data_IF_660350935100
#
_entry.id   IF_660350935100
#
_cell.length_a   1.000
_cell.length_b   1.000
_cell.length_c   1.000
_cell.angle_alpha   90.00
_cell.angle_beta   90.00
_cell.angle_gamma   90.00
#
_symmetry.space_group_name_H-M   'P 1'
#
loop_
_entity.id
_entity.type
_entity.pdbx_description
1 polymer ?
#
# COMPACT_ATOMS: atom_id res chain seq x y z
N UNK A 1 1.07 13.81 17.07
CA UNK A 1 1.35 12.59 17.10
C UNK A 1 0.50 11.66 16.71
N UNK A 2 0.83 10.55 15.93
CA UNK A 2 0.42 9.21 15.93
C UNK A 2 0.58 7.86 16.85
N UNK A 3 -0.40 7.34 17.24
CA UNK A 3 -0.02 7.04 18.99
C UNK A 3 -0.32 5.21 18.61
N UNK A 4 -1.09 5.21 17.46
CA UNK A 4 -1.47 3.49 17.13
C UNK A 4 -0.63 3.12 15.99
N UNK A 5 0.22 2.67 15.99
CA UNK A 5 0.79 1.56 14.61
C UNK A 5 0.21 0.27 14.49
N UNK A 6 -0.47 -0.03 15.31
CA UNK A 6 -0.78 -1.49 14.53
C UNK A 6 -2.38 -1.51 15.02
N UNK A 7 -3.21 -2.36 14.59
CA UNK A 7 -4.82 -2.83 14.99
C UNK A 7 -4.59 -2.92 16.53
N UNK A 8 -5.62 -3.05 17.20
CA UNK A 8 -6.09 -3.54 18.58
C UNK A 8 -6.08 -4.47 18.70
N UNK A 9 -6.69 -5.51 17.31
CA UNK A 9 -6.49 -7.31 17.75
C UNK A 9 -6.46 -7.45 16.23
N UNK A 10 -5.84 -8.44 15.42
CA UNK A 10 -5.40 -9.30 14.20
C UNK A 10 -5.27 -10.03 14.39
N UNK A 11 -6.52 -10.91 13.92
CA UNK A 11 -5.61 -12.56 13.73
C UNK A 11 -5.04 -12.73 12.15
N UNK A 12 -4.26 -13.61 11.91
CA UNK A 12 -3.85 -13.76 10.50
C UNK A 12 -5.14 -14.95 9.74
N UNK A 13 -5.48 -14.14 8.89
CA UNK A 13 -6.13 -15.24 8.29
C UNK A 13 -5.76 -15.68 6.98
N UNK A 14 -6.15 -17.28 6.98
CA UNK A 14 -4.85 -18.35 6.44
C UNK A 14 -6.29 -19.06 5.40
N UNK A 15 -7.46 -18.77 5.81
CA UNK A 15 -8.64 -19.44 4.91
C UNK A 15 -8.85 -18.96 3.73
N UNK A 16 -9.56 -19.26 2.73
CA UNK A 16 -10.11 -18.29 1.60
C UNK A 16 -11.09 -17.43 1.81
N UNK A 17 -11.73 -17.31 2.78
CA UNK A 17 -12.32 -16.75 3.17
C UNK A 17 -12.02 -15.09 4.52
N UNK A 18 -12.00 -14.13 4.19
CA UNK A 18 -11.11 -13.24 5.57
C UNK A 18 -12.35 -12.19 5.62
N UNK A 19 -12.91 -11.84 7.19
CA UNK A 19 -13.51 -11.31 7.87
C UNK A 19 -13.02 -10.55 8.45
N UNK A 20 -12.67 -9.27 8.11
CA UNK A 20 -12.82 -8.04 9.26
C UNK A 20 -13.43 -7.34 10.02
N UNK A 21 -14.12 -7.03 10.74
CA UNK A 21 -14.99 -5.93 11.12
C UNK A 21 -15.21 -4.55 11.28
N UNK A 22 -13.83 -4.58 11.02
CA UNK A 22 -14.01 -2.81 11.10
C UNK A 22 -12.56 -2.71 9.64
N UNK A 23 -12.73 -1.27 9.08
CA UNK A 23 -11.98 -0.84 8.23
C UNK A 23 -10.42 -1.32 8.64
N UNK A 24 -10.57 -0.73 9.63
CA UNK A 24 -8.82 -0.18 10.31
C UNK A 24 -8.76 0.98 10.37
N UNK A 25 -8.17 1.77 11.71
CA UNK A 25 -7.96 3.71 11.49
C UNK A 25 -6.85 3.83 12.72
N UNK A 26 -5.74 2.64 12.24
CA UNK A 26 -4.29 3.06 13.24
C UNK A 26 -3.76 3.01 12.09
N UNK A 27 -2.19 4.40 12.51
CA UNK A 27 -1.46 4.57 11.39
C UNK A 27 -2.09 6.13 10.45
N UNK A 28 -2.03 6.29 9.91
CA UNK A 28 -2.93 7.36 8.68
C UNK A 28 -3.75 6.49 8.11
N UNK A 29 -4.40 5.04 8.18
CA UNK A 29 -5.13 4.83 7.66
C UNK A 29 -6.74 5.39 7.96
N UNK A 30 -7.16 6.06 6.96
CA UNK A 30 -8.65 6.89 6.54
C UNK A 30 -9.64 6.07 5.33
N UNK A 31 -10.56 6.62 5.49
CA UNK A 31 -11.34 6.26 4.08
C UNK A 31 -11.76 7.24 3.01
N UNK A 32 -10.85 8.56 3.78
CA UNK A 32 -10.86 9.46 2.56
C UNK A 32 -10.26 9.76 1.36
N UNK A 33 -9.35 8.88 1.04
CA UNK A 33 -9.30 8.38 -0.79
C UNK A 33 -10.08 7.20 -1.52
N UNK A 34 -11.06 8.03 -2.44
CA UNK A 34 -11.88 6.86 -2.59
C UNK A 34 -11.23 5.85 -3.66
N UNK A 35 -11.88 4.64 -3.18
CA UNK A 35 -11.13 3.38 -3.56
C UNK A 35 -9.90 2.31 -2.90
N UNK A 36 -9.71 3.15 -1.91
CA UNK A 36 -9.09 2.20 -1.17
C UNK A 36 -9.36 1.34 -0.15
N UNK A 37 -8.64 -0.04 -0.32
CA UNK A 37 -8.81 -1.16 0.52
C UNK A 37 -8.53 -0.70 2.17
N UNK A 38 -9.50 -1.79 2.89
CA UNK A 38 -9.08 -1.83 4.29
C UNK A 38 -7.34 -2.44 4.65
N UNK A 39 -6.82 -1.41 5.69
CA UNK A 39 -5.61 -1.94 5.91
C UNK A 39 -5.19 -3.53 6.01
N UNK A 40 -6.47 -4.24 7.00
CA UNK A 40 -6.14 -5.18 7.09
C UNK A 40 -5.94 -6.45 6.09
N UNK A 41 -6.17 -5.79 4.92
CA UNK A 41 -6.04 -6.82 3.57
C UNK A 41 -4.56 -6.76 3.45
N UNK A 42 -3.70 -5.87 3.02
CA UNK A 42 -2.31 -5.74 2.60
C UNK A 42 -1.66 -6.42 3.69
N UNK A 43 -1.82 -6.05 5.20
CA UNK A 43 -1.71 -6.27 6.16
C UNK A 43 -0.95 -8.19 6.48
N UNK A 44 -2.90 -8.86 6.02
CA UNK A 44 -2.78 -10.33 5.86
C UNK A 44 -1.77 -10.58 4.81
N UNK A 45 -2.17 -10.01 3.92
CA UNK A 45 -0.79 -10.70 2.23
C UNK A 45 0.84 -10.51 2.75
N UNK A 46 0.78 -9.09 3.33
CA UNK A 46 2.52 -9.25 3.69
C UNK A 46 2.84 -9.98 4.74
N UNK A 47 2.11 -9.90 5.77
CA UNK A 47 2.30 -11.34 6.98
C UNK A 47 2.38 -12.96 6.27
N UNK A 48 1.58 -13.26 5.11
CA UNK A 48 1.86 -14.59 4.86
C UNK A 48 2.80 -14.93 3.80
N UNK A 49 3.16 -13.78 2.96
CA UNK A 49 3.79 -13.81 1.79
C UNK A 49 5.11 -12.89 1.77
N UNK A 50 5.30 -12.46 2.67
CA UNK A 50 7.22 -11.84 3.02
C UNK A 50 7.66 -11.97 4.13
N UNK A 51 9.13 -11.82 4.28
CA UNK A 51 9.70 -11.40 5.68
C UNK A 51 10.17 -10.30 6.18
N UNK A 52 10.43 -9.91 7.24
CA UNK A 52 10.92 -8.72 7.33
C UNK A 52 11.80 -8.05 6.87
N UNK A 53 12.25 -6.92 5.95
CA UNK A 53 13.55 -6.86 5.13
C UNK A 53 13.23 -6.88 3.93
N UNK A 54 12.14 -7.33 3.32
CA UNK A 54 11.64 -7.98 1.92
C UNK A 54 11.27 -6.81 1.16
N UNK A 55 11.31 -6.75 0.06
CA UNK A 55 10.71 -5.15 -0.49
C UNK A 55 9.72 -5.89 -1.33
N UNK A 56 8.22 -4.75 -0.98
CA UNK A 56 6.98 -4.55 -1.47
C UNK A 56 6.87 -4.12 -2.73
N UNK A 57 6.27 -4.34 -3.59
CA UNK A 57 5.78 -3.52 -4.68
C UNK A 57 4.18 -3.16 -4.77
N UNK A 58 3.99 -1.76 -4.74
CA UNK A 58 2.35 -1.69 -5.19
C UNK A 58 2.22 -0.46 -6.58
N UNK A 59 2.02 -1.17 -7.31
CA UNK A 59 1.85 -0.36 -8.88
C UNK A 59 1.15 0.54 -9.17
N UNK A 60 -0.19 1.02 -8.07
CA UNK A 60 -1.19 1.16 -7.84
C UNK A 60 -1.47 1.64 -6.20
N UNK A 61 -0.64 2.55 -6.31
CA UNK A 61 0.08 2.95 -4.46
C UNK A 61 -1.44 3.70 -3.99
N UNK A 62 -2.04 4.13 -4.76
CA UNK A 62 -2.88 5.07 -4.02
C UNK A 62 -3.00 6.51 -3.07
N UNK A 63 -3.76 6.13 -2.18
CA UNK A 63 -3.07 6.66 -0.34
C UNK A 63 -2.21 6.08 -0.06
N UNK A 64 -1.37 5.63 -0.53
CA UNK A 64 -0.38 4.00 0.47
C UNK A 64 -0.35 3.01 1.16
N UNK A 65 -1.88 3.13 1.45
CA UNK A 65 -2.23 2.06 2.55
C UNK A 65 -1.43 0.48 3.03
N UNK A 66 -1.11 0.15 1.61
CA UNK A 66 0.14 -1.08 1.26
C UNK A 66 1.33 -0.50 2.07
N UNK A 67 2.01 0.92 1.41
CA UNK A 67 3.33 0.79 1.78
C UNK A 67 3.05 1.51 3.03
N UNK A 68 2.10 2.17 3.94
CA UNK A 68 2.11 2.07 5.13
C UNK A 68 2.25 0.93 5.81
N UNK A 69 1.62 -0.57 5.41
CA UNK A 69 1.14 -1.56 6.55
C UNK A 69 2.81 -2.11 5.96
N UNK A 70 3.19 -2.03 4.95
CA UNK A 70 4.93 -3.15 4.67
C UNK A 70 5.68 -2.00 5.80
N UNK A 71 5.22 -0.81 5.77
CA UNK A 71 6.87 -0.45 6.97
C UNK A 71 6.54 -0.68 8.11
N UNK A 72 5.21 -0.40 8.29
CA UNK A 72 4.89 -1.02 9.88
C UNK A 72 5.16 -2.26 10.10
N UNK A 73 5.13 -3.54 9.80
CA UNK A 73 6.06 -4.60 9.21
C UNK A 73 6.94 -4.81 9.20
N UNK A 74 8.35 -3.93 9.13
CA UNK A 74 9.25 -3.81 8.73
C UNK A 74 10.22 -4.15 7.44
N UNK A 75 9.13 -3.92 6.45
CA UNK A 75 9.52 -4.39 5.15
C UNK A 75 9.75 -2.47 4.45
N UNK A 76 10.33 -3.17 2.87
CA UNK A 76 10.89 -2.24 1.95
C UNK A 76 9.72 -2.04 1.17
N UNK A 77 9.80 -0.48 1.01
CA UNK A 77 8.08 -0.44 -0.18
C UNK A 77 8.38 0.50 -1.31
N UNK A 78 8.50 -0.11 -2.45
CA UNK A 78 7.99 0.34 -3.55
C UNK A 78 6.71 1.14 -4.30
N UNK A 79 6.27 2.25 -4.01
CA UNK A 79 4.60 2.87 -4.66
C UNK A 79 5.09 3.70 -5.79
N UNK A 80 4.50 3.17 -6.69
CA UNK A 80 3.72 3.76 -8.08
C UNK A 80 2.56 4.07 -8.41
N UNK A 81 2.53 5.45 -8.96
CA UNK A 81 1.47 5.78 -9.21
C UNK A 81 1.45 6.54 -10.73
N UNK A 82 0.60 6.45 -11.45
CA UNK A 82 0.46 7.68 -12.37
C UNK A 82 -0.33 8.74 -11.96
N UNK A 83 -1.08 9.19 -11.01
CA UNK A 83 -1.37 9.99 -10.96
C UNK A 83 -0.83 10.88 -9.87
N UNK A 84 -0.37 12.28 -9.73
CA UNK A 84 0.98 13.06 -8.88
C UNK A 84 0.45 12.78 -7.86
N UNK A 85 -1.42 13.20 -7.82
CA UNK A 85 -1.80 13.90 -6.98
C UNK A 85 -2.13 12.78 -5.73
N UNK A 86 -2.12 11.29 -6.07
CA UNK A 86 -2.07 10.07 -5.39
C UNK A 86 -0.96 10.14 -4.32
N UNK A 87 0.04 10.05 -5.40
CA UNK A 87 1.72 10.10 -4.64
C UNK A 87 1.53 11.19 -4.08
N UNK A 88 1.40 12.73 -3.36
CA UNK A 88 1.50 13.32 -2.88
C UNK A 88 0.32 13.08 -1.66
N UNK A 89 -1.06 12.74 -1.45
CA UNK A 89 -1.24 11.91 -0.72
C UNK A 89 -0.66 11.21 0.35
N UNK A 90 -0.18 9.93 -0.71
CA UNK A 90 0.89 8.92 -0.01
C UNK A 90 2.05 9.39 0.85
N UNK A 91 2.42 10.41 0.17
CA UNK A 91 4.00 10.93 0.67
C UNK A 91 3.86 11.58 2.28
N UNK A 92 2.33 12.29 2.32
CA UNK A 92 2.35 12.82 3.33
C UNK A 92 1.43 11.87 4.23
N UNK A 93 1.07 10.99 3.90
CA UNK A 93 0.44 9.72 4.94
C UNK A 93 1.51 9.31 5.05
N UNK A 94 3.25 9.28 4.83
CA UNK A 94 4.30 8.45 5.05
C UNK A 94 4.88 9.12 6.17
N UNK A 95 5.19 10.42 5.89
CA UNK A 95 5.96 11.09 6.65
C UNK A 95 5.48 11.24 8.14
N UNK A 96 4.12 11.16 8.44
CA UNK A 96 3.24 11.23 10.08
C UNK A 96 4.38 10.11 10.97
N UNK A 97 4.58 9.12 10.20
CA UNK A 97 5.16 7.60 10.75
C UNK A 97 6.65 7.54 10.89
N UNK A 98 7.31 8.21 11.02
CA UNK A 98 9.27 8.36 11.51
C UNK A 98 9.54 6.45 10.99
N UNK A 99 9.15 6.56 9.55
CA UNK A 99 9.09 5.24 9.68
C UNK A 99 10.97 5.01 8.92
N UNK A 100 10.99 3.74 9.74
CA UNK A 100 12.60 3.27 9.68
C UNK A 100 13.25 2.87 8.44
N UNK A 101 12.26 2.05 7.50
CA UNK A 101 12.23 1.22 6.55
C UNK A 101 12.48 2.51 5.09
N UNK A 102 12.91 1.88 3.90
CA UNK A 102 12.96 2.34 2.55
C UNK A 102 11.84 2.02 1.88
N UNK A 103 11.45 3.81 1.74
CA UNK A 103 10.17 4.00 1.03
C UNK A 103 11.01 4.70 -0.12
N UNK A 104 10.70 4.07 -1.73
CA UNK A 104 10.75 4.53 -2.69
C UNK A 104 9.15 5.23 -2.99
N UNK A 105 8.80 6.26 -3.57
CA UNK A 105 7.68 6.56 -4.39
C UNK A 105 7.76 7.29 -5.93
N UNK A 106 7.21 6.92 -7.28
CA UNK A 106 7.77 7.24 -8.30
C UNK A 106 6.60 7.41 -9.27
N UNK A 107 6.27 8.50 -9.69
CA UNK A 107 5.44 8.73 -10.51
C UNK A 107 5.79 7.89 -11.77
N UNK A 108 4.91 7.09 -12.48
CA UNK A 108 5.15 6.41 -13.29
C UNK A 108 3.63 5.21 -13.73
N UNK A 109 3.49 4.66 -15.25
CA UNK A 109 2.54 3.87 -15.77
C UNK A 109 2.77 2.22 -14.99
N UNK A 110 2.42 1.60 -14.71
CA UNK A 110 2.22 -0.08 -13.82
C UNK A 110 2.60 -0.60 -14.98
N UNK A 111 2.32 -0.13 -16.58
CA UNK A 111 2.62 -1.04 -17.61
C UNK A 111 4.36 -0.92 -17.83
N UNK A 112 5.21 -0.20 -17.55
CA UNK A 112 6.15 0.44 -17.58
C UNK A 112 7.35 0.52 -16.46
N UNK A 113 8.11 -0.03 -15.92
CA UNK A 113 8.95 -0.66 -14.86
C UNK A 113 10.24 -0.45 -15.01
N UNK A 114 10.96 -0.30 -16.46
CA UNK A 114 11.94 -0.53 -16.72
C UNK A 114 13.29 0.14 -15.84
N UNK A 115 12.65 1.61 -14.84
CA UNK A 115 13.65 1.69 -13.65
C UNK A 115 13.65 0.75 -12.43
N UNK A 116 13.45 -0.40 -12.11
CA UNK A 116 13.49 -1.58 -11.58
C UNK A 116 14.53 -2.22 -12.02
N UNK A 117 15.15 -2.98 -10.92
CA UNK A 117 16.14 -3.83 -11.37
C UNK A 117 15.25 -5.35 -11.79
N UNK A 118 15.96 -6.16 -12.37
CA UNK A 118 15.44 -7.14 -12.49
C UNK A 118 15.46 -8.53 -11.08
N UNK A 119 14.60 -8.99 -10.74
CA UNK A 119 14.46 -9.94 -9.75
C UNK A 119 14.77 -8.85 -8.12
N UNK A 120 14.54 -7.90 -8.47
CA UNK A 120 14.62 -6.76 -6.91
C UNK A 120 13.56 -6.94 -5.95
N UNK A 121 12.32 -7.49 -6.70
CA UNK A 121 11.13 -7.22 -5.89
C UNK A 121 10.47 -8.86 -5.55
N UNK A 122 10.44 -8.83 -3.89
CA UNK A 122 10.00 -9.91 -3.28
C UNK A 122 8.55 -10.06 -3.49
N UNK A 123 7.70 -9.13 -3.25
CA UNK A 123 6.16 -9.35 -3.35
C UNK A 123 5.47 -8.19 -4.16
N UNK A 124 4.69 -8.40 -4.93
CA UNK A 124 3.84 -7.20 -5.66
C UNK A 124 2.33 -7.78 -4.24
N UNK A 125 1.79 -6.59 -3.82
CA UNK A 125 0.89 -6.69 -3.26
C UNK A 125 0.33 -4.76 -3.90
N UNK A 126 -0.98 -4.80 -4.17
CA UNK A 126 -1.42 -3.94 -5.12
C UNK A 126 -2.78 -4.08 -4.85
N UNK A 127 -3.59 -3.04 -5.71
CA UNK A 127 -4.92 -3.35 -5.92
C UNK A 127 -5.26 -2.17 -6.95
N UNK A 128 -5.84 -2.52 -7.76
CA UNK A 128 -5.47 -2.35 -9.28
C UNK A 128 -6.98 -1.65 -9.44
N UNK A 129 -7.18 -0.82 -10.65
CA UNK A 129 -8.39 0.30 -11.19
C UNK A 129 -9.42 -0.78 -11.19
N UNK A 130 -10.76 -0.89 -11.04
CA UNK A 130 -11.63 -2.03 -11.61
C UNK A 130 -12.56 -1.37 -12.37
N UNK A 131 -12.63 -1.84 -13.38
CA UNK A 131 -13.14 -0.76 -14.48
C UNK A 131 -13.47 0.46 -14.90
N UNK A 132 -13.99 1.09 -15.47
CA UNK A 132 -14.33 2.39 -15.81
C UNK A 132 -15.51 2.82 -14.41
N UNK A 133 -15.35 2.88 -13.20
CA UNK A 133 -16.08 2.89 -12.21
C UNK A 133 -15.77 4.53 -11.50
N UNK A 134 -14.55 4.57 -11.55
CA UNK A 134 -13.47 5.56 -11.31
C UNK A 134 -12.51 6.02 -12.01
N UNK A 135 -12.81 7.47 -12.54
CA UNK A 135 -11.84 8.03 -13.30
C UNK A 135 -10.83 8.56 -12.29
N UNK A 136 -9.89 7.72 -12.50
CA UNK A 136 -8.13 8.48 -11.84
C UNK A 136 -7.64 9.13 -12.62
N UNK A 137 -7.81 9.28 -13.91
CA UNK A 137 -6.88 9.96 -14.93
C UNK A 137 -7.55 10.49 -15.59
N UNK A 138 -7.74 11.48 -16.96
CA UNK A 138 -8.56 12.21 -17.92
C UNK A 138 -7.99 12.02 -19.11
N UNK A 139 -6.70 11.37 -19.13
CA UNK A 139 -6.02 10.97 -20.46
C UNK A 139 -5.62 9.39 -20.76
N UNK A 140 -5.81 8.45 -20.07
CA UNK A 140 -5.16 7.52 -20.14
C UNK A 140 -5.99 6.00 -20.99
N UNK A 141 -5.52 6.37 -22.45
CA UNK A 141 -6.27 5.29 -23.43
C UNK A 141 -5.71 3.73 -22.95
#
# INVERSE_FOLDING_TARGET
MITKTKPKEFELETGTLWSFKERGSWATHNGNYRGNWSPYIPRNIILRYSREGDTILDQFVGSGTTLVEANLLGRKSIGIDINPKALDICRNNMKTLNFQGNIRLKQGDARNLNFLSDESIDLICTHPPYANIIKYSKDIK
#
